data_IF_700253899781
#
_entry.id   IF_700253899781
#
_cell.length_a   1.000
_cell.length_b   1.000
_cell.length_c   1.000
_cell.angle_alpha   90.00
_cell.angle_beta   90.00
_cell.angle_gamma   90.00
#
_symmetry.space_group_name_H-M   'P 1'
#
loop_
_entity.id
_entity.type
_entity.pdbx_description
1 polymer ?
#
# COMPACT_ATOMS: atom_id res chain seq x y z
N UNK A 1 0.03 16.84 -5.48
CA UNK A 1 0.90 16.18 -4.09
C UNK A 1 1.75 14.77 -4.81
N UNK A 2 0.28 13.65 -4.08
CA UNK A 2 0.47 12.12 -4.61
C UNK A 2 1.27 11.64 -5.88
N UNK A 3 1.42 12.25 -6.70
CA UNK A 3 2.61 11.85 -7.84
C UNK A 3 3.70 11.87 -7.80
N UNK A 4 3.85 13.35 -7.04
CA UNK A 4 5.22 13.98 -7.24
C UNK A 4 5.79 13.14 -5.82
N UNK A 5 5.31 12.58 -4.96
CA UNK A 5 5.41 11.89 -3.62
C UNK A 5 6.14 10.70 -3.91
N UNK A 6 5.54 9.52 -4.97
CA UNK A 6 5.66 8.43 -5.69
C UNK A 6 6.56 8.24 -6.04
N UNK A 7 6.97 9.48 -7.64
CA UNK A 7 8.40 9.70 -8.12
C UNK A 7 9.27 9.62 -7.55
N UNK A 8 9.51 10.91 -6.17
CA UNK A 8 10.69 10.47 -5.27
C UNK A 8 10.72 9.17 -4.59
N UNK A 9 9.77 8.79 -3.96
CA UNK A 9 9.73 7.68 -3.69
C UNK A 9 10.21 6.25 -4.19
N UNK A 10 10.09 6.24 -5.83
CA UNK A 10 11.01 5.47 -6.80
C UNK A 10 11.85 5.60 -7.48
N UNK A 11 12.37 7.20 -7.60
CA UNK A 11 13.53 7.55 -7.63
C UNK A 11 14.36 7.26 -6.13
N UNK A 12 14.27 6.87 -5.23
CA UNK A 12 14.63 6.60 -4.16
C UNK A 12 14.99 4.87 -4.19
N UNK A 13 14.02 4.24 -4.29
CA UNK A 13 14.70 2.77 -4.45
C UNK A 13 15.15 2.34 -5.64
N UNK A 14 14.77 2.91 -6.42
CA UNK A 14 15.36 2.44 -7.25
C UNK A 14 17.38 3.04 -7.57
N UNK A 15 18.01 4.33 -6.90
CA UNK A 15 18.93 4.36 -6.04
C UNK A 15 19.85 3.56 -5.66
N UNK A 16 19.17 3.10 -4.70
CA UNK A 16 19.28 2.03 -3.79
C UNK A 16 18.62 0.70 -3.70
N UNK A 17 18.81 0.04 -4.78
CA UNK A 17 18.37 -1.00 -5.10
C UNK A 17 19.36 -2.05 -4.99
N UNK A 18 19.07 -2.99 -4.94
CA UNK A 18 18.18 -3.65 -3.70
C UNK A 18 17.82 -3.62 -2.31
N UNK A 19 18.35 -2.68 -1.65
CA UNK A 19 18.58 -2.53 0.18
C UNK A 19 17.33 -2.00 0.34
N UNK A 20 16.48 -0.93 -0.66
CA UNK A 20 15.24 -0.71 -0.10
C UNK A 20 13.96 -1.69 0.02
N UNK A 21 14.29 -1.96 -0.88
CA UNK A 21 13.11 -3.41 -1.80
C UNK A 21 13.09 -4.16 -2.73
N UNK A 22 12.38 -4.92 -2.75
CA UNK A 22 12.30 -5.80 -4.33
C UNK A 22 11.86 -5.40 -5.43
N UNK A 23 11.58 -6.43 -6.44
CA UNK A 23 10.59 -5.54 -7.83
C UNK A 23 9.16 -5.35 -7.45
N UNK A 24 8.91 -6.06 -6.30
CA UNK A 24 7.17 -5.57 -6.50
C UNK A 24 7.04 -4.09 -6.32
N UNK A 25 7.97 -3.20 -4.99
CA UNK A 25 8.13 -2.04 -4.49
C UNK A 25 7.95 -1.27 -5.84
N UNK A 26 9.03 -1.63 -6.78
CA UNK A 26 8.77 -0.49 -8.35
C UNK A 26 7.86 -0.75 -8.96
N UNK A 27 7.19 -2.12 -9.10
CA UNK A 27 5.57 -2.48 -9.68
C UNK A 27 4.44 -1.83 -8.92
N UNK A 28 4.26 -1.54 -7.58
CA UNK A 28 3.58 -0.97 -6.73
C UNK A 28 3.78 0.40 -7.08
N UNK A 29 4.70 1.31 -7.46
CA UNK A 29 5.23 2.81 -7.34
C UNK A 29 4.76 3.14 -8.71
N UNK A 30 5.19 2.34 -10.13
CA UNK A 30 4.60 2.31 -11.21
C UNK A 30 2.78 2.34 -11.54
N UNK A 31 2.74 1.68 -10.66
CA UNK A 31 0.91 1.55 -11.09
C UNK A 31 0.45 2.45 -10.03
N UNK A 32 0.75 2.75 -8.97
CA UNK A 32 0.35 4.30 -8.30
C UNK A 32 0.77 5.53 -8.90
N UNK A 33 1.59 5.50 -9.52
CA UNK A 33 1.79 6.61 -10.96
C UNK A 33 1.07 6.89 -12.11
N UNK A 34 0.79 5.70 -12.14
CA UNK A 34 0.17 5.71 -13.48
C UNK A 34 -1.27 6.00 -12.97
N UNK A 35 -1.82 5.23 -12.46
CA UNK A 35 -2.60 5.59 -11.57
C UNK A 35 -3.61 6.89 -10.84
N UNK A 36 -2.52 7.66 -10.60
CA UNK A 36 -2.75 8.93 -9.62
C UNK A 36 -2.56 9.56 -10.88
N UNK A 37 -1.61 9.72 -11.60
CA UNK A 37 -1.21 10.96 -12.87
C UNK A 37 -2.75 10.65 -13.55
N UNK A 38 -3.17 9.49 -13.99
CA UNK A 38 -4.42 9.56 -15.27
C UNK A 38 -5.44 10.08 -14.36
N UNK A 39 -5.85 9.62 -13.06
CA UNK A 39 -7.20 10.22 -12.53
C UNK A 39 -6.33 11.97 -12.42
N UNK A 40 -5.92 12.63 -12.08
CA UNK A 40 -4.77 13.63 -12.09
C UNK A 40 -5.33 14.15 -13.35
N UNK A 41 -4.48 14.19 -14.52
CA UNK A 41 -4.83 14.57 -15.60
C UNK A 41 -6.10 14.63 -16.37
N UNK A 42 -7.34 13.54 -15.97
CA UNK A 42 -8.64 13.74 -16.48
C UNK A 42 -9.20 14.37 -16.14
N UNK A 43 -9.10 14.88 -14.87
CA UNK A 43 -10.14 14.80 -13.22
C UNK A 43 -10.97 13.83 -13.89
N UNK A 44 -10.94 12.57 -13.61
CA UNK A 44 -12.14 11.52 -13.46
C UNK A 44 -11.35 10.45 -12.70
N UNK A 45 -12.32 9.84 -11.87
CA UNK A 45 -12.21 8.31 -10.75
C UNK A 45 -11.43 9.15 -9.54
N UNK A 46 -11.53 10.40 -9.57
CA UNK A 46 -10.86 10.81 -7.83
C UNK A 46 -10.92 10.54 -6.72
N UNK A 47 -12.47 10.16 -6.41
CA UNK A 47 -12.84 9.12 -5.28
C UNK A 47 -11.93 7.76 -5.24
N UNK A 48 -11.85 6.80 -6.32
CA UNK A 48 -11.41 5.50 -6.50
C UNK A 48 -9.47 5.59 -6.02
N UNK A 49 -9.50 7.17 -6.42
CA UNK A 49 -7.71 7.54 -6.49
C UNK A 49 -7.61 7.29 -4.92
N UNK A 50 -8.64 8.61 -4.23
CA UNK A 50 -8.46 8.80 -3.07
C UNK A 50 -8.48 7.27 -2.00
N UNK A 51 -9.20 6.52 -2.39
CA UNK A 51 -10.28 5.37 -1.73
C UNK A 51 -8.70 4.69 -1.53
N UNK A 52 -7.84 4.30 -2.66
CA UNK A 52 -6.49 3.34 -2.70
C UNK A 52 -5.57 4.22 -2.09
N UNK A 53 -5.40 5.61 -2.04
CA UNK A 53 -4.39 6.34 -1.18
C UNK A 53 -4.11 6.44 0.24
N UNK A 54 -5.74 6.04 0.76
CA UNK A 54 -5.59 6.10 2.06
C UNK A 54 -4.32 4.71 2.54
N UNK A 55 -4.71 3.70 1.82
CA UNK A 55 -3.23 2.93 1.99
C UNK A 55 -1.92 2.89 2.56
N UNK A 56 -1.74 4.47 1.97
CA UNK A 56 -0.65 4.98 2.07
C UNK A 56 -0.55 5.60 3.43
N UNK A 57 -1.73 5.70 4.76
CA UNK A 57 -1.49 5.71 5.89
C UNK A 57 -0.58 4.71 6.82
N UNK A 58 -0.91 3.75 6.03
CA UNK A 58 -0.13 2.52 7.00
C UNK A 58 1.84 2.57 6.93
N UNK A 59 2.53 3.26 5.84
CA UNK A 59 3.33 3.71 5.66
C UNK A 59 4.37 4.10 6.40
N UNK A 60 3.85 4.75 7.61
CA UNK A 60 4.61 5.35 8.72
C UNK A 60 4.63 4.39 9.34
N UNK A 61 3.62 3.15 9.66
CA UNK A 61 3.97 2.10 10.70
C UNK A 61 5.24 1.27 10.40
N UNK A 62 5.33 0.97 8.77
CA UNK A 62 6.86 0.59 8.39
C UNK A 62 8.12 0.93 8.30
N UNK A 63 8.24 2.09 8.19
CA UNK A 63 8.91 2.44 8.24
C UNK A 63 9.18 3.01 9.71
N UNK A 64 8.73 3.70 10.83
CA UNK A 64 9.02 3.16 12.48
C UNK A 64 9.28 1.77 12.56
N UNK A 65 8.84 1.11 11.95
CA UNK A 65 9.47 -0.52 12.63
C UNK A 65 11.03 -0.92 11.99
N UNK A 66 11.15 -0.20 10.85
CA UNK A 66 12.55 -0.40 9.79
C UNK A 66 13.44 0.55 10.96
N UNK A 67 13.22 1.43 11.02
CA UNK A 67 14.23 2.47 11.98
C UNK A 67 13.92 1.63 13.51
N UNK A 68 13.40 1.03 14.09
CA UNK A 68 13.27 0.85 15.37
C UNK A 68 14.73 -0.57 15.11
N UNK A 69 14.34 -1.24 14.22
CA UNK A 69 15.22 -2.39 13.43
C UNK A 69 16.92 -2.08 13.73
N UNK A 70 16.71 -0.96 12.96
CA UNK A 70 18.39 -0.40 12.26
C UNK A 70 18.68 0.12 13.52
N UNK A 71 18.27 0.73 14.60
CA UNK A 71 18.27 0.52 15.66
C UNK A 71 18.87 -0.25 17.16
N UNK A 72 19.22 -1.56 16.49
CA UNK A 72 19.25 -2.97 17.10
C UNK A 72 17.93 -2.79 18.14
N UNK A 73 16.70 -2.41 18.17
CA UNK A 73 15.56 -2.25 19.30
C UNK A 73 14.42 -3.73 19.03
N UNK A 74 14.92 -4.14 18.35
CA UNK A 74 13.93 -5.30 18.07
C UNK A 74 13.38 -6.46 19.17
N UNK A 75 13.90 -6.19 20.46
CA UNK A 75 13.56 -6.32 22.02
C UNK A 75 12.89 -5.97 22.67
N UNK A 76 12.52 -4.21 22.33
CA UNK A 76 12.08 -3.51 23.12
C UNK A 76 10.62 -3.39 22.80
N UNK A 77 10.12 -2.98 23.81
CA UNK A 77 8.35 -2.79 23.74
C UNK A 77 7.51 -1.50 22.83
N UNK A 78 8.82 -0.87 22.51
CA UNK A 78 8.17 -0.26 21.16
C UNK A 78 8.27 -1.09 19.91
N UNK A 79 8.93 -1.75 19.70
CA UNK A 79 8.91 -2.56 18.66
C UNK A 79 8.16 -3.43 18.47
N UNK A 80 7.56 -4.61 19.77
CA UNK A 80 6.71 -4.98 19.67
C UNK A 80 5.03 -4.15 19.45
N UNK A 81 4.50 -3.41 20.01
CA UNK A 81 3.38 -2.19 19.87
C UNK A 81 3.32 -1.80 18.76
N UNK A 82 4.58 -1.20 17.51
CA UNK A 82 4.28 -0.88 16.47
C UNK A 82 4.04 -2.00 15.52
N UNK A 83 4.57 -3.19 15.81
CA UNK A 83 4.14 -4.41 15.44
C UNK A 83 2.61 -5.20 15.52
N UNK A 84 2.01 -4.74 16.49
CA UNK A 84 0.40 -4.84 16.71
C UNK A 84 -0.14 -3.89 15.98
N UNK A 85 -0.03 -2.45 16.01
CA UNK A 85 -0.51 -1.53 15.46
C UNK A 85 -0.33 -1.65 14.08
N UNK A 86 0.63 -2.29 13.36
CA UNK A 86 0.58 -1.96 11.97
C UNK A 86 -0.38 -3.50 11.59
N UNK A 87 0.06 -4.21 12.54
CA UNK A 87 -1.16 -5.84 12.01
C UNK A 87 -2.41 -5.50 11.46
N UNK A 88 -3.28 -4.58 12.64
CA UNK A 88 -4.41 -4.36 12.74
C UNK A 88 -4.39 -3.17 11.72
N UNK A 89 -3.59 -1.72 11.63
CA UNK A 89 -4.32 -1.24 10.21
C UNK A 89 -3.85 -2.00 9.33
N UNK A 90 -2.98 -2.79 8.41
CA UNK A 90 -2.82 -3.49 7.60
C UNK A 90 -4.22 -4.38 6.83
N UNK A 91 -4.50 -4.54 8.26
CA UNK A 91 -6.01 -5.74 8.27
C UNK A 91 -7.01 -4.45 7.76
N UNK A 92 -7.46 -3.67 8.41
CA UNK A 92 -8.48 -2.52 8.38
C UNK A 92 -8.18 -1.65 7.03
N UNK A 93 -7.08 -1.38 6.96
CA UNK A 93 -7.15 -0.45 5.56
C UNK A 93 -6.61 -0.98 4.66
N UNK A 94 -5.93 -2.33 4.67
CA UNK A 94 -5.32 -3.16 3.18
C UNK A 94 -6.09 -4.30 2.66
N UNK A 95 -6.70 -4.82 3.69
CA UNK A 95 -7.69 -5.57 3.77
C UNK A 95 -9.45 -5.71 3.48
N UNK A 96 -9.26 -5.05 4.87
CA UNK A 96 -11.19 -4.83 4.58
C UNK A 96 -11.74 -3.96 3.79
N UNK A 97 -10.94 -2.38 3.54
CA UNK A 97 -11.49 -1.65 3.09
C UNK A 97 -10.86 -1.57 1.67
N UNK A 98 -9.88 -2.87 1.33
CA UNK A 98 -9.76 -2.54 -0.44
C UNK A 98 -10.98 -3.76 -0.40
N UNK A 99 -11.96 -4.70 0.34
CA UNK A 99 -13.00 -5.60 -0.31
C UNK A 99 -14.13 -4.13 -0.77
N UNK A 100 -13.91 -3.47 0.06
CA UNK A 100 -15.26 -2.54 -0.02
C UNK A 100 -14.80 -1.67 -1.13
N UNK A 101 -13.75 -1.34 -1.43
CA UNK A 101 -13.36 -1.09 -2.79
C UNK A 101 -13.99 -1.49 -3.72
N UNK A 102 -13.42 -2.60 -4.13
CA UNK A 102 -14.37 -3.42 -5.16
C UNK A 102 -15.35 -3.86 -5.22
N UNK A 103 -16.32 -4.29 -4.02
CA UNK A 103 -17.56 -4.10 -3.70
C UNK A 103 -18.38 -2.42 -4.12
N UNK A 104 -17.27 -1.21 -3.90
CA UNK A 104 -18.11 -0.07 -4.50
C UNK A 104 -17.99 0.28 -5.83
N UNK A 105 -17.11 -0.42 -6.54
CA UNK A 105 -16.54 -0.31 -7.74
C UNK A 105 -17.57 -1.48 -8.33
N UNK A 106 -17.93 -2.36 -7.85
CA UNK A 106 -19.13 -3.12 -8.74
C UNK A 106 -20.91 -2.55 -8.12
N UNK A 107 -20.76 -1.87 -7.44
CA UNK A 107 -22.26 -1.40 -7.37
C UNK A 107 -22.36 0.35 -8.65
N UNK A 108 -21.03 0.56 -8.03
CA UNK A 108 -20.65 1.98 -9.61
C UNK A 108 -20.14 1.28 -10.79
N UNK A 109 -20.20 0.36 -11.01
CA UNK A 109 -19.60 0.13 -12.28
C UNK A 109 -20.07 0.57 -13.86
N UNK A 110 -21.51 0.69 -14.07
CA UNK A 110 -22.08 2.07 -14.87
C UNK A 110 -21.46 3.59 -14.54
N UNK A 111 -21.10 4.06 -13.54
CA UNK A 111 -20.76 4.97 -13.66
C UNK A 111 -18.90 5.39 -13.82
N UNK A 112 -18.11 4.11 -13.44
CA UNK A 112 -16.93 3.87 -13.82
C UNK A 112 -16.99 4.04 -15.67
N UNK A 113 -18.40 3.12 -16.04
CA UNK A 113 -17.78 2.87 -17.55
C UNK A 113 -18.32 3.96 -18.59
N UNK A 114 -18.69 5.42 -17.83
CA UNK A 114 -18.67 6.67 -18.26
C UNK A 114 -17.11 7.39 -18.60
N UNK A 115 -16.44 7.03 -17.76
CA UNK A 115 -15.14 7.36 -17.84
C UNK A 115 -14.52 6.88 -18.57
N UNK A 116 -12.88 7.85 -19.30
CA UNK A 116 -12.20 7.42 -20.20
C UNK A 116 -12.14 5.86 -20.15
N UNK A 117 -11.14 5.20 -21.17
CA UNK A 117 -10.85 3.91 -21.27
C UNK A 117 -9.52 3.45 -20.71
N UNK A 118 -8.60 4.30 -20.64
CA UNK A 118 -7.22 4.65 -20.00
C UNK A 118 -7.85 4.86 -18.33
N UNK A 119 -8.89 5.17 -17.78
CA UNK A 119 -9.26 5.58 -16.60
C UNK A 119 -10.07 4.17 -16.43
N UNK A 120 -10.97 3.88 -16.83
CA UNK A 120 -11.71 2.12 -16.50
C UNK A 120 -10.54 1.33 -16.33
N UNK A 121 -9.47 1.08 -17.53
CA UNK A 121 -8.72 -0.01 -17.18
C UNK A 121 -7.73 0.31 -15.55
N UNK A 122 -7.89 1.70 -15.55
CA UNK A 122 -6.87 1.67 -14.43
C UNK A 122 -7.73 1.53 -12.57
N UNK A 123 -9.05 1.48 -12.89
CA UNK A 123 -10.12 1.47 -11.69
C UNK A 123 -10.10 -0.17 -11.76
N UNK A 124 -10.12 -0.54 -12.66
CA UNK A 124 -10.15 -2.31 -12.63
C UNK A 124 -8.83 -3.14 -12.00
N UNK A 125 -8.29 -2.87 -12.80
CA UNK A 125 -6.60 -2.94 -12.62
C UNK A 125 -5.75 -2.89 -11.27
N UNK A 126 -5.65 -1.58 -11.16
CA UNK A 126 -4.67 -1.35 -9.73
C UNK A 126 -5.21 -1.93 -8.53
N UNK A 127 -6.52 -1.58 -8.38
CA UNK A 127 -6.74 -2.11 -6.97
C UNK A 127 -6.24 -3.66 -7.10
N UNK A 128 -6.48 -4.57 -7.83
CA UNK A 128 -6.93 -6.24 -8.08
C UNK A 128 -4.98 -6.23 -7.76
N UNK A 129 -4.34 -5.63 -8.84
CA UNK A 129 -3.21 -6.25 -8.51
C UNK A 129 -2.29 -5.57 -6.85
N UNK A 130 -2.63 -4.18 -6.47
CA UNK A 130 -2.56 -3.47 -5.33
C UNK A 130 -3.12 -4.47 -3.71
N UNK A 131 -4.20 -5.36 -4.17
CA UNK A 131 -4.95 -6.18 -3.25
C UNK A 131 -4.12 -7.79 -3.06
N UNK A 132 -3.47 -8.28 -4.18
CA UNK A 132 -2.78 -9.18 -4.29
C UNK A 132 -1.13 -8.72 -3.36
N UNK A 133 -0.55 -8.10 -3.74
CA UNK A 133 0.44 -7.63 -3.03
C UNK A 133 0.41 -7.17 -1.77
N UNK A 134 -1.24 -6.53 -1.38
CA UNK A 134 -1.17 -6.59 0.27
C UNK A 134 -1.59 -7.97 0.91
N UNK A 135 -2.14 -8.79 0.40
CA UNK A 135 -2.17 -10.08 1.19
C UNK A 135 -1.06 -11.02 1.08
N UNK A 136 0.05 -10.79 0.04
CA UNK A 136 1.38 -10.96 0.17
C UNK A 136 1.87 -10.63 1.60
N UNK A 137 1.60 -9.31 1.82
CA UNK A 137 2.53 -8.40 2.83
C UNK A 137 2.33 -8.69 4.03
N UNK A 138 0.65 -8.71 4.11
CA UNK A 138 0.07 -9.23 4.93
C UNK A 138 0.36 -10.49 5.61
N UNK A 139 0.64 -11.75 5.01
CA UNK A 139 0.99 -12.93 4.95
C UNK A 139 2.85 -12.73 5.84
N UNK A 140 3.51 -11.30 5.53
CA UNK A 140 4.50 -11.58 6.04
C UNK A 140 4.56 -10.32 7.22
N UNK A 141 3.87 -9.87 7.51
CA UNK A 141 3.27 -9.16 8.58
C UNK A 141 2.91 -10.29 10.05
N UNK A 142 2.04 -11.08 9.41
CA UNK A 142 1.61 -11.94 10.30
C UNK A 142 2.63 -12.77 11.00
N UNK A 143 3.69 -13.54 10.30
CA UNK A 143 4.46 -14.05 9.80
C UNK A 143 6.00 -13.47 11.05
N UNK A 144 5.99 -12.49 10.98
CA UNK A 144 6.73 -11.57 11.85
C UNK A 144 6.39 -11.03 13.54
N UNK A 145 4.63 -10.72 13.68
CA UNK A 145 3.93 -10.37 14.13
C UNK A 145 4.31 -12.20 15.58
N UNK A 146 3.95 -13.30 14.74
CA UNK A 146 4.52 -14.81 15.76
C UNK A 146 5.37 -14.66 16.17
N UNK A 147 6.49 -14.71 14.94
CA UNK A 147 7.94 -14.78 15.29
C UNK A 147 8.56 -13.81 16.50
N UNK A 148 8.10 -12.68 16.69
CA UNK A 148 7.73 -11.74 17.85
C UNK A 148 7.40 -11.89 19.25
N UNK A 149 6.44 -12.35 18.96
CA UNK A 149 5.50 -13.21 20.22
C UNK A 149 5.78 -14.19 20.73
N UNK A 150 6.62 -15.35 19.96
CA UNK A 150 7.13 -16.56 20.46
C UNK A 150 8.37 -16.30 21.40
N UNK A 151 9.41 -15.15 20.86
CA UNK A 151 10.66 -14.68 21.24
C UNK A 151 10.49 -14.05 23.07
N UNK A 152 9.16 -13.95 23.61
CA UNK A 152 9.08 -13.03 24.74
C UNK A 152 8.88 -13.76 25.51
N UNK A 153 7.57 -15.27 25.04
CA UNK A 153 7.50 -16.30 25.76
C UNK A 153 8.69 -16.92 26.08
#
# INVERSE_FOLDING_TARGET
>A
VSVGYFLADLGMIIWFYPALGGMEYVIHHLLSIAATACAMLTREAQFYTYMVLISETTTPGINLRWYLDKAGMKRSRAYLINGILMFLAWLVVRILFFMYIFYHIYLHVDQVKQCRTCVQILVFSVPVVLFIMNAVWFSKIVKGLVKTLAKQQ
#
